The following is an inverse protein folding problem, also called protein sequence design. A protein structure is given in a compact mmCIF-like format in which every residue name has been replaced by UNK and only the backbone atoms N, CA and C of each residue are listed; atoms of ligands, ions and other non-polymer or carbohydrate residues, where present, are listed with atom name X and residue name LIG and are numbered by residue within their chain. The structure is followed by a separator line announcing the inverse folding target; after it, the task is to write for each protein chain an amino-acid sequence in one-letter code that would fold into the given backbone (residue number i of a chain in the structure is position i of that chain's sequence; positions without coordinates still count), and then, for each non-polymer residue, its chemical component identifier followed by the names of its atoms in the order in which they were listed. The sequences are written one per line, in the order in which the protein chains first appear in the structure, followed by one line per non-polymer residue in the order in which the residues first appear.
data_IF_055172948870
#
_entry.id   IF_055172948870
#
_cell.length_a   1.000
_cell.length_b   1.000
_cell.length_c   1.000
_cell.angle_alpha   90.00
_cell.angle_beta   90.00
_cell.angle_gamma   90.00
#
_symmetry.space_group_name_H-M   'P 1'
#
loop_
_entity.id
_entity.type
_entity.pdbx_description
1 polymer ?
#
# COMPACT_ATOMS: atom_id res chain seq x y z
N UNK A 1 -7.66 -76.95 17.72
CA UNK A 1 -8.27 -75.42 18.10
C UNK A 1 -7.63 -74.91 19.07
N UNK A 2 -6.51 -74.04 19.06
CA UNK A 2 -5.94 -73.07 20.16
C UNK A 2 -5.57 -71.51 19.54
N UNK A 3 -5.46 -70.98 20.41
CA UNK A 3 -5.04 -69.40 19.69
C UNK A 3 -3.61 -68.82 20.56
N UNK A 4 -3.18 -68.12 19.37
CA UNK A 4 -1.97 -67.71 19.95
C UNK A 4 -1.84 -66.53 19.80
N UNK A 5 -2.20 -65.51 20.53
CA UNK A 5 -1.91 -64.10 20.22
C UNK A 5 -0.40 -63.40 19.64
N UNK A 6 -0.60 -62.24 18.91
CA UNK A 6 0.19 -61.81 18.33
C UNK A 6 0.71 -60.42 18.85
N UNK A 7 1.28 -59.95 19.97
CA UNK A 7 1.37 -58.38 20.83
C UNK A 7 1.47 -58.05 19.36
N UNK A 8 1.76 -56.89 19.20
CA UNK A 8 2.01 -55.80 18.23
C UNK A 8 2.70 -54.32 18.68
N UNK A 9 3.52 -54.35 19.09
CA UNK A 9 4.97 -53.26 19.27
C UNK A 9 4.83 -52.51 18.34
N UNK A 10 4.29 -50.74 18.25
CA UNK A 10 4.40 -50.11 17.15
C UNK A 10 5.84 -49.23 18.16
N UNK A 11 6.71 -49.22 17.42
CA UNK A 11 8.24 -48.37 17.75
C UNK A 11 8.11 -47.18 17.27
N UNK A 12 8.53 -46.00 18.07
CA UNK A 12 8.20 -44.42 16.87
C UNK A 12 9.53 -44.58 16.23
N UNK A 13 9.18 -44.14 15.01
CA UNK A 13 10.48 -44.21 14.00
C UNK A 13 11.19 -42.52 14.76
N UNK A 14 12.31 -42.28 15.37
CA UNK A 14 12.74 -41.25 15.04
C UNK A 14 13.55 -40.69 14.01
N UNK A 15 13.10 -39.81 13.30
CA UNK A 15 14.48 -39.06 12.22
C UNK A 15 15.23 -38.40 12.55
N UNK A 16 16.51 -39.19 12.72
CA UNK A 16 17.77 -38.04 13.01
C UNK A 16 18.15 -37.30 11.83
N UNK A 17 17.50 -35.55 11.99
CA UNK A 17 18.27 -34.94 11.15
C UNK A 17 19.49 -34.64 11.81
N UNK A 18 20.65 -35.03 10.55
CA UNK A 18 21.92 -35.11 10.35
C UNK A 18 21.79 -33.58 9.84
N UNK A 19 22.08 -32.74 10.83
CA UNK A 19 22.88 -31.10 10.39
C UNK A 19 24.05 -31.43 9.45
N UNK A 20 23.86 -31.16 8.58
CA UNK A 20 24.95 -31.44 7.70
C UNK A 20 25.55 -29.96 7.67
N UNK A 21 26.73 -29.57 8.36
CA UNK A 21 27.29 -28.13 8.42
C UNK A 21 28.02 -28.21 7.26
N UNK A 22 27.20 -27.61 6.14
CA UNK A 22 27.97 -27.32 5.01
C UNK A 22 28.11 -25.37 5.32
N UNK A 23 29.37 -25.81 5.28
CA UNK A 23 29.42 -23.71 5.12
C UNK A 23 28.88 -23.04 4.26
N UNK A 24 27.71 -22.10 4.21
CA UNK A 24 27.39 -21.37 3.59
C UNK A 24 28.23 -20.44 2.72
N UNK A 25 29.17 -20.70 1.76
CA UNK A 25 30.13 -20.01 0.87
C UNK A 25 29.65 -18.61 1.57
N UNK A 26 30.45 -17.50 1.79
CA UNK A 26 30.06 -16.43 1.68
C UNK A 26 29.64 -15.67 0.47
N UNK A 27 28.19 -15.10 0.42
CA UNK A 27 27.75 -14.47 -1.09
C UNK A 27 29.31 -13.18 -1.45
N UNK A 28 29.63 -13.26 -2.18
CA UNK A 28 30.58 -12.63 -2.75
C UNK A 28 29.55 -10.88 -3.20
N UNK A 29 29.50 -10.17 -2.00
CA UNK A 29 29.19 -9.03 -1.63
C UNK A 29 28.92 -8.33 -3.73
N UNK A 30 27.53 -8.08 -4.31
CA UNK A 30 27.78 -7.66 -5.60
C UNK A 30 28.58 -6.12 -5.46
N UNK A 31 29.41 -5.84 -6.33
CA UNK A 31 29.66 -4.79 -6.72
C UNK A 31 28.61 -4.09 -7.11
N UNK A 32 28.06 -2.55 -6.89
CA UNK A 32 27.09 -2.23 -7.63
C UNK A 32 27.51 -1.35 -8.84
N UNK A 33 26.84 -1.52 -9.91
CA UNK A 33 26.92 -0.75 -10.96
C UNK A 33 27.51 0.57 -11.03
N UNK A 34 28.51 1.19 -11.90
CA UNK A 34 28.79 2.34 -11.70
C UNK A 34 27.84 3.26 -12.12
N UNK A 35 27.57 4.78 -11.41
CA UNK A 35 26.41 5.72 -11.77
C UNK A 35 27.03 6.07 -12.90
N UNK A 36 25.82 5.92 -14.28
CA UNK A 36 25.80 6.15 -15.17
C UNK A 36 25.57 7.82 -15.59
N UNK A 37 25.13 8.16 -14.68
CA UNK A 37 24.87 9.58 -14.27
C UNK A 37 25.26 10.09 -12.92
N UNK A 38 26.89 10.78 -13.30
CA UNK A 38 27.53 10.93 -12.14
C UNK A 38 26.93 11.99 -11.52
N UNK A 39 25.54 12.28 -11.10
CA UNK A 39 25.49 13.71 -10.24
C UNK A 39 24.09 13.35 -9.41
N UNK A 40 24.11 13.85 -8.25
CA UNK A 40 22.34 13.73 -7.64
C UNK A 40 21.20 13.86 -8.61
N UNK A 41 21.01 12.78 -8.31
CA UNK A 41 19.64 12.22 -10.21
C UNK A 41 19.03 10.92 -9.51
N UNK A 42 18.08 11.45 -8.66
CA UNK A 42 17.50 9.94 -7.37
C UNK A 42 15.98 9.93 -8.00
N UNK A 43 15.33 8.93 -8.17
CA UNK A 43 14.30 8.37 -8.98
C UNK A 43 14.23 8.34 -10.28
N UNK A 44 15.09 8.42 -11.04
CA UNK A 44 14.74 8.47 -12.51
C UNK A 44 13.67 7.62 -13.13
N UNK A 45 12.98 8.81 -13.89
CA UNK A 45 12.43 8.23 -14.92
C UNK A 45 13.02 8.23 -16.56
N UNK A 46 12.63 7.30 -17.15
CA UNK A 46 13.68 7.43 -18.38
C UNK A 46 12.46 7.00 -20.19
N UNK A 47 12.45 7.88 -20.71
CA UNK A 47 11.98 8.21 -22.05
C UNK A 47 12.84 7.62 -23.21
N UNK A 48 12.59 7.59 -24.37
CA UNK A 48 13.55 7.50 -25.48
C UNK A 48 12.75 8.42 -26.33
N UNK A 49 12.79 9.66 -27.36
CA UNK A 49 12.25 10.20 -28.13
C UNK A 49 12.89 10.45 -29.25
N UNK A 50 12.53 10.01 -30.14
CA UNK A 50 13.45 9.92 -31.29
C UNK A 50 13.99 9.23 -31.43
N UNK A 51 16.14 9.52 -31.72
CA UNK A 51 17.09 8.55 -31.30
C UNK A 51 17.62 8.96 -30.30
N UNK A 52 17.02 9.71 -29.36
CA UNK A 52 17.66 10.25 -27.94
C UNK A 52 16.65 10.02 -26.77
N UNK A 53 17.76 9.58 -25.60
CA UNK A 53 16.99 9.20 -24.31
C UNK A 53 17.17 10.22 -23.79
N UNK A 54 15.83 10.51 -22.75
CA UNK A 54 15.82 11.34 -21.84
C UNK A 54 15.54 11.16 -20.52
N UNK A 55 16.11 11.43 -19.23
CA UNK A 55 16.18 10.77 -17.99
C UNK A 55 15.30 11.86 -17.11
N UNK A 56 14.67 11.79 -16.38
CA UNK A 56 14.41 13.18 -15.36
C UNK A 56 13.91 12.65 -13.89
N UNK A 57 14.55 13.61 -13.06
CA UNK A 57 14.99 13.10 -11.69
C UNK A 57 13.64 13.34 -10.52
N UNK A 58 13.99 13.00 -9.28
CA UNK A 58 13.69 13.97 -8.24
C UNK A 58 14.31 15.39 -7.92
N UNK A 59 14.08 16.80 -7.51
CA UNK A 59 14.10 17.65 -6.88
C UNK A 59 15.80 17.57 -6.70
N UNK A 60 16.82 18.15 -7.35
CA UNK A 60 17.83 17.99 -6.83
C UNK A 60 18.72 19.79 -7.08
N UNK A 61 20.17 19.52 -6.81
CA UNK A 61 20.85 21.04 -7.18
C UNK A 61 20.42 21.65 -8.34
N UNK A 62 20.21 20.85 -9.16
CA UNK A 62 20.41 20.97 -10.36
C UNK A 62 18.36 21.53 -10.86
N UNK A 63 17.89 21.90 -10.21
CA UNK A 63 16.69 21.84 -10.56
C UNK A 63 15.20 21.31 -9.72
N UNK A 64 13.83 21.64 -10.38
CA UNK A 64 13.16 21.29 -9.16
C UNK A 64 12.74 20.07 -9.82
N UNK A 65 12.90 19.89 -11.50
CA UNK A 65 12.70 18.21 -11.94
C UNK A 65 13.67 18.26 -13.15
N UNK A 66 15.15 17.96 -12.21
CA UNK A 66 16.42 17.85 -13.64
C UNK A 66 15.73 16.67 -14.32
N UNK A 67 16.67 17.54 -15.85
CA UNK A 67 16.54 16.41 -16.96
C UNK A 67 17.81 16.33 -17.17
N UNK A 68 17.90 15.33 -17.74
CA UNK A 68 19.60 14.64 -18.47
C UNK A 68 18.91 13.99 -20.03
N UNK A 69 20.21 14.05 -20.86
CA UNK A 69 19.97 13.05 -22.45
C UNK A 69 21.27 12.50 -22.18
N UNK A 70 21.02 11.31 -23.38
CA UNK A 70 22.14 10.79 -23.56
C UNK A 70 21.61 9.86 -25.04
N UNK A 71 22.88 9.43 -25.92
CA UNK A 71 22.20 8.86 -26.96
C UNK A 71 22.08 7.39 -26.91
N UNK A 72 22.28 6.53 -25.69
CA UNK A 72 22.26 5.13 -25.54
C UNK A 72 21.60 5.34 -23.97
N UNK A 73 20.94 3.97 -23.99
CA UNK A 73 20.26 4.23 -21.93
C UNK A 73 21.87 3.98 -21.04
N UNK A 74 22.72 3.49 -22.04
CA UNK A 74 24.02 3.42 -21.09
C UNK A 74 24.74 4.80 -21.07
N UNK A 75 24.25 5.75 -21.92
CA UNK A 75 25.41 7.11 -21.84
C UNK A 75 25.59 6.83 -22.91
N UNK A 76 27.08 8.33 -22.95
CA UNK A 76 27.36 9.32 -22.03
C UNK A 76 25.87 10.13 -21.56
N UNK A 77 25.56 10.37 -20.08
CA UNK A 77 24.09 11.59 -20.33
C UNK A 77 25.15 12.85 -19.78
N UNK A 78 23.97 13.61 -20.05
CA UNK A 78 24.56 14.94 -19.64
C UNK A 78 23.06 16.03 -19.18
N UNK A 79 23.36 16.26 -18.32
CA UNK A 79 22.56 16.98 -17.21
C UNK A 79 22.45 18.03 -18.08
N UNK A 80 21.01 18.62 -18.59
CA UNK A 80 20.21 19.57 -19.30
C UNK A 80 19.76 20.81 -18.46
N UNK A 81 19.38 20.67 -17.13
CA UNK A 81 18.97 21.30 -16.73
C UNK A 81 17.76 21.06 -15.94
N UNK A 82 16.56 22.12 -15.89
CA UNK A 82 15.25 21.78 -14.71
C UNK A 82 13.92 21.92 -15.84
N UNK A 83 13.40 20.55 -16.06
CA UNK A 83 12.33 20.19 -16.86
C UNK A 83 10.86 21.17 -16.18
N UNK A 84 10.96 21.23 -14.80
CA UNK A 84 9.88 21.88 -14.26
C UNK A 84 9.89 23.17 -13.76
N UNK A 85 10.91 24.12 -14.56
CA UNK A 85 11.05 25.10 -13.61
C UNK A 85 9.88 26.22 -12.81
N UNK A 86 8.76 25.91 -13.24
CA UNK A 86 7.40 26.85 -12.56
C UNK A 86 6.56 25.64 -11.73
N UNK A 87 6.43 25.97 -10.89
CA UNK A 87 5.10 25.20 -9.74
C UNK A 87 3.71 25.78 -9.92
N UNK A 88 3.04 24.05 -9.83
CA UNK A 88 1.26 24.95 -9.63
C UNK A 88 1.29 25.80 -8.18
N UNK A 89 -0.12 26.66 -8.54
CA UNK A 89 -0.33 27.64 -7.47
C UNK A 89 -0.31 27.09 -6.08
N UNK A 90 -1.58 25.24 -6.28
CA UNK A 90 -1.56 24.67 -5.02
C UNK A 90 -0.12 24.12 -4.57
N UNK A 91 0.94 24.39 -5.12
CA UNK A 91 2.09 23.96 -4.19
C UNK A 91 3.30 24.47 -3.71
N UNK A 92 3.47 23.92 -2.49
CA UNK A 92 4.16 25.04 -1.38
C UNK A 92 5.77 24.79 -2.12
N UNK A 93 6.38 25.59 -1.01
CA UNK A 93 7.75 25.52 -1.76
C UNK A 93 8.60 24.30 -0.93
N UNK A 94 9.38 23.36 -1.59
CA UNK A 94 9.52 22.11 -1.31
C UNK A 94 10.17 21.17 -2.92
N UNK A 95 10.32 20.19 -2.32
CA UNK A 95 10.76 19.22 -3.56
C UNK A 95 9.46 18.45 -4.70
N UNK A 96 9.89 18.79 -5.08
CA UNK A 96 8.99 17.54 -6.86
C UNK A 96 10.10 16.63 -6.78
N UNK A 97 8.96 15.41 -6.60
CA UNK A 97 9.48 13.68 -6.34
C UNK A 97 8.55 13.29 -7.48
N UNK A 98 9.77 11.89 -7.94
CA UNK A 98 9.69 10.87 -8.35
C UNK A 98 8.63 11.50 -9.88
N UNK A 99 9.46 12.14 -11.30
CA UNK A 99 8.60 12.25 -11.89
C UNK A 99 8.18 11.29 -13.06
N UNK A 100 7.60 11.26 -13.90
CA UNK A 100 6.74 9.82 -14.43
C UNK A 100 6.68 11.03 -15.83
N UNK A 101 7.30 10.22 -17.14
CA UNK A 101 7.00 11.09 -18.42
C UNK A 101 6.62 10.42 -19.28
N UNK A 102 5.49 10.58 -20.24
CA UNK A 102 4.88 9.94 -21.34
C UNK A 102 4.67 10.58 -22.65
N UNK A 103 5.13 10.31 -23.84
CA UNK A 103 4.83 10.59 -25.00
C UNK A 103 3.06 10.34 -25.00
N UNK A 104 2.66 11.22 -25.16
CA UNK A 104 0.96 11.33 -25.97
C UNK A 104 0.86 11.28 -27.69
N UNK A 105 -0.42 10.92 -27.91
CA UNK A 105 -0.72 10.45 -29.32
C UNK A 105 -0.70 11.58 -29.95
N UNK A 106 -1.17 13.43 -29.35
CA UNK A 106 -1.21 14.25 -29.93
C UNK A 106 0.73 14.73 -30.01
N UNK A 107 1.46 13.83 -29.89
CA UNK A 107 2.83 14.28 -29.71
C UNK A 107 3.66 15.23 -28.58
N UNK A 108 2.60 15.46 -27.30
CA UNK A 108 3.17 16.27 -26.82
C UNK A 108 3.64 15.43 -25.37
N UNK A 109 4.37 15.88 -24.41
CA UNK A 109 4.60 14.88 -23.22
C UNK A 109 4.06 15.49 -22.22
N UNK A 110 3.67 14.50 -21.38
CA UNK A 110 3.11 14.55 -19.80
C UNK A 110 3.68 14.05 -18.93
N UNK A 111 4.14 15.01 -18.07
CA UNK A 111 4.75 14.38 -16.90
C UNK A 111 3.58 14.18 -15.78
N UNK A 112 3.47 13.44 -14.66
CA UNK A 112 3.31 13.49 -13.76
C UNK A 112 4.07 13.58 -12.66
N UNK A 113 4.24 13.96 -11.20
CA UNK A 113 5.29 14.55 -10.51
C UNK A 113 4.33 14.87 -8.95
N UNK A 114 4.91 14.26 -8.09
CA UNK A 114 4.92 14.66 -6.52
C UNK A 114 5.21 16.30 -6.24
N UNK A 115 4.34 16.31 -5.24
CA UNK A 115 4.42 17.89 -4.92
C UNK A 115 3.80 18.40 -3.59
N UNK A 116 4.56 19.37 -2.50
CA UNK A 116 3.87 19.32 -1.14
C UNK A 116 2.75 20.70 -1.43
N UNK A 117 1.60 19.80 -1.15
CA UNK A 117 0.35 21.02 -1.13
C UNK A 117 -0.06 21.58 0.13
N UNK A 118 0.01 22.74 -0.49
CA UNK A 118 -0.49 24.08 0.79
C UNK A 118 -1.38 23.83 1.57
N UNK A 119 -2.56 23.23 0.96
CA UNK A 119 -3.65 23.08 1.71
C UNK A 119 -3.90 22.37 2.35
N UNK A 120 -3.21 20.96 2.29
CA UNK A 120 -3.57 19.78 2.72
C UNK A 120 -1.89 19.62 3.56
N UNK A 121 -1.12 20.02 3.18
CA UNK A 121 0.05 20.01 4.33
C UNK A 121 0.91 18.53 3.86
N UNK A 122 0.31 18.07 3.08
CA UNK A 122 1.13 16.68 2.30
C UNK A 122 1.51 16.71 0.74
N UNK A 123 1.97 15.32 0.60
CA UNK A 123 2.56 15.35 -0.79
C UNK A 123 1.16 14.68 -1.44
N UNK A 124 1.25 15.46 -2.90
CA UNK A 124 0.14 15.13 -3.75
C UNK A 124 0.60 15.21 -5.15
N UNK A 125 -0.10 14.45 -6.15
CA UNK A 125 0.40 14.12 -7.28
C UNK A 125 -0.45 15.27 -8.64
N UNK A 126 0.61 16.25 -9.07
CA UNK A 126 -0.02 16.72 -10.11
C UNK A 126 0.78 16.38 -11.44
N UNK A 127 -0.15 17.10 -12.60
CA UNK A 127 0.39 16.87 -13.59
C UNK A 127 1.09 18.00 -14.82
N UNK A 128 1.80 17.61 -15.83
CA UNK A 128 2.59 19.19 -16.73
C UNK A 128 2.80 18.71 -17.47
N UNK A 129 2.03 19.37 -18.96
CA UNK A 129 2.72 19.33 -20.33
C UNK A 129 4.00 20.22 -20.72
N UNK A 130 4.38 19.03 -21.91
CA UNK A 130 5.71 19.72 -23.03
C UNK A 130 5.56 19.43 -24.05
N UNK A 131 5.79 20.40 -25.10
CA UNK A 131 5.67 20.41 -26.53
C UNK A 131 7.07 19.36 -26.42
N UNK A 132 8.12 19.43 -26.01
CA UNK A 132 9.22 18.83 -26.31
C UNK A 132 9.65 17.61 -25.49
N UNK A 133 10.88 16.89 -25.36
CA UNK A 133 11.20 16.36 -23.72
C UNK A 133 11.96 17.12 -23.14
N UNK A 134 12.79 17.92 -22.86
CA UNK A 134 13.25 18.11 -22.91
C UNK A 134 12.76 19.54 -21.70
N UNK A 135 11.45 19.88 -21.57
CA UNK A 135 10.16 20.93 -21.20
C UNK A 135 10.65 22.70 -22.46
N UNK A 136 10.31 23.31 -21.42
CA UNK A 136 9.89 23.37 -20.04
C UNK A 136 8.35 23.03 -19.74
N UNK A 137 8.30 21.86 -19.04
CA UNK A 137 7.10 21.32 -18.50
C UNK A 137 6.31 22.40 -17.85
N UNK A 138 4.44 22.78 -18.11
CA UNK A 138 3.63 23.88 -17.68
C UNK A 138 3.08 22.88 -17.05
N UNK A 139 3.15 22.68 -15.42
CA UNK A 139 1.60 22.37 -15.10
C UNK A 139 0.51 22.62 -15.18
N UNK A 140 -0.46 21.75 -15.54
CA UNK A 140 -1.75 21.90 -15.70
C UNK A 140 -3.12 21.47 -14.66
N UNK A 141 -4.29 22.23 -14.57
CA UNK A 141 -5.09 21.85 -13.76
C UNK A 141 -5.35 22.74 -12.61
N UNK A 142 -6.63 22.88 -12.07
CA UNK A 142 -6.22 24.25 -10.86
C UNK A 142 -6.12 23.67 -9.75
N UNK A 143 -5.99 22.37 -9.45
CA UNK A 143 -5.69 21.94 -8.02
C UNK A 143 -4.63 20.48 -8.58
N UNK A 144 -4.40 19.59 -7.23
CA UNK A 144 -3.78 18.64 -7.41
C UNK A 144 -4.54 17.51 -7.98
N UNK A 145 -3.97 16.69 -9.21
CA UNK A 145 -4.75 15.46 -9.75
C UNK A 145 -5.19 14.35 -8.77
N UNK A 146 -4.58 13.89 -7.53
CA UNK A 146 -4.69 13.21 -6.63
C UNK A 146 -4.12 13.90 -5.54
N UNK A 147 -4.78 13.53 -4.20
CA UNK A 147 -4.66 14.53 -2.72
C UNK A 147 -5.77 14.13 -1.82
N UNK A 148 -5.41 12.76 -1.44
CA UNK A 148 -6.05 12.43 -0.52
C UNK A 148 -5.63 12.73 1.06
N UNK A 149 -5.50 13.54 1.86
CA UNK A 149 -5.09 14.18 3.05
C UNK A 149 -5.59 12.81 4.37
N UNK A 150 -6.42 11.81 4.36
CA UNK A 150 -6.77 10.97 5.10
C UNK A 150 -5.83 9.66 4.52
N UNK A 151 -5.23 9.54 3.63
CA UNK A 151 -4.48 9.13 3.17
C UNK A 151 -3.18 9.27 3.64
N UNK A 152 -2.75 10.09 4.22
CA UNK A 152 -1.36 10.71 4.72
C UNK A 152 -0.60 11.06 3.58
N UNK A 153 -0.96 11.24 2.39
CA UNK A 153 -0.03 11.87 1.45
C UNK A 153 0.37 10.79 0.03
N UNK A 154 0.00 11.31 -1.32
CA UNK A 154 0.12 10.49 -2.64
C UNK A 154 1.57 10.82 -3.13
N UNK A 155 2.40 9.95 -3.19
CA UNK A 155 3.36 9.97 -3.94
C UNK A 155 3.95 9.19 -5.16
N UNK A 156 5.38 9.22 -5.56
CA UNK A 156 5.63 8.46 -6.43
C UNK A 156 4.89 8.08 -7.72
N UNK A 157 4.10 8.26 -8.41
CA UNK A 157 3.68 8.54 -9.67
C UNK A 157 4.13 7.72 -10.65
N UNK A 158 3.48 6.50 -10.75
CA UNK A 158 3.77 6.07 -12.24
C UNK A 158 2.96 5.56 -13.32
N UNK A 159 2.87 5.73 -14.43
CA UNK A 159 1.59 5.67 -15.50
C UNK A 159 1.98 4.54 -16.49
N UNK A 160 0.94 4.00 -17.06
CA UNK A 160 1.37 3.12 -18.26
C UNK A 160 -0.50 3.49 -19.06
N UNK A 161 -0.19 3.15 -20.05
CA UNK A 161 -1.12 2.96 -20.89
C UNK A 161 -1.41 1.46 -21.73
N UNK A 162 -2.74 0.77 -21.43
CA UNK A 162 -2.88 -0.41 -21.09
C UNK A 162 -3.33 -0.83 -23.27
N UNK A 163 -3.65 -2.06 -23.60
CA UNK A 163 -3.23 -2.63 -25.02
C UNK A 163 -5.14 -2.02 -25.41
N UNK A 164 -5.73 -1.12 -24.47
CA UNK A 164 -7.33 -1.17 -24.94
C UNK A 164 -6.71 0.52 -24.88
N UNK A 165 -5.96 1.13 -24.87
CA UNK A 165 -5.82 2.28 -24.66
C UNK A 165 -5.97 3.11 -23.25
N UNK A 166 -6.16 2.55 -22.31
CA UNK A 166 -6.86 3.35 -20.86
C UNK A 166 -5.45 3.35 -20.46
N UNK A 167 -5.10 4.80 -19.92
CA UNK A 167 -4.56 5.11 -19.18
C UNK A 167 -4.96 4.67 -17.43
N UNK A 168 -3.70 4.24 -16.99
CA UNK A 168 -3.77 4.01 -15.85
C UNK A 168 -2.28 5.13 -15.14
N UNK A 169 -3.15 5.49 -13.80
CA UNK A 169 -1.69 5.98 -12.74
C UNK A 169 -1.93 5.46 -11.47
N UNK A 170 -0.71 4.28 -11.20
CA UNK A 170 -0.10 4.14 -10.12
C UNK A 170 0.52 4.92 -9.38
N UNK A 171 0.42 4.55 -7.89
CA UNK A 171 1.11 5.82 -7.32
C UNK A 171 0.78 5.39 -5.77
N UNK A 172 2.21 5.58 -4.81
CA UNK A 172 1.98 5.06 -3.39
C UNK A 172 1.45 5.91 -2.75
N UNK A 173 0.89 5.41 -1.19
CA UNK A 173 0.30 6.35 -0.18
C UNK A 173 1.99 5.96 1.10
N UNK A 174 2.04 7.18 1.72
CA UNK A 174 3.00 7.34 2.60
C UNK A 174 2.91 6.63 3.64
N UNK A 175 3.68 6.10 4.19
CA UNK A 175 3.68 4.88 5.21
C UNK A 175 2.92 5.59 6.59
N UNK A 176 2.19 4.59 7.25
CA UNK A 176 1.07 5.43 8.27
C UNK A 176 -0.31 5.94 7.70
N UNK A 177 -0.35 5.59 6.12
CA UNK A 177 -1.72 5.28 5.93
C UNK A 177 -2.23 4.31 6.20
N UNK A 178 -3.40 4.16 6.65
CA UNK A 178 -4.49 3.73 7.02
C UNK A 178 -5.04 2.48 5.86
N UNK A 179 -4.72 1.09 5.32
CA UNK A 179 -5.70 0.85 4.15
C UNK A 179 -6.90 0.49 5.09
N UNK A 180 -7.90 1.37 4.64
CA UNK A 180 -9.44 0.44 5.50
C UNK A 180 -10.14 -0.76 4.67
N UNK A 181 -10.59 -1.54 5.30
CA UNK A 181 -10.85 -2.44 4.38
C UNK A 181 -12.20 -2.51 5.45
N UNK A 182 -13.65 -2.44 4.68
CA UNK A 182 -14.94 -2.32 5.27
C UNK A 182 -15.51 -3.75 5.60
N UNK A 183 -15.83 -3.92 6.85
CA UNK A 183 -16.28 -5.00 6.82
C UNK A 183 -17.95 -5.83 6.38
N UNK A 184 -18.51 -4.65 6.13
CA UNK A 184 -19.40 -5.44 5.24
C UNK A 184 -19.03 -5.80 3.89
N UNK A 185 -18.29 -5.61 3.29
CA UNK A 185 -17.37 -6.08 2.25
C UNK A 185 -16.88 -7.76 2.05
N UNK A 186 -16.59 -8.03 4.03
CA UNK A 186 -16.35 -9.22 4.24
C UNK A 186 -17.27 -10.64 4.05
N UNK A 187 -16.50 -11.72 3.93
CA UNK A 187 -17.71 -13.04 4.17
C UNK A 187 -18.04 -13.34 5.87
N UNK A 188 -19.44 -13.18 5.86
CA UNK A 188 -20.17 -13.15 7.27
C UNK A 188 -20.76 -14.65 7.60
N UNK A 189 -20.62 -14.95 8.87
CA UNK A 189 -21.30 -16.12 8.94
C UNK A 189 -22.14 -16.10 10.41
N UNK A 190 -23.86 -16.76 10.20
CA UNK A 190 -24.41 -16.41 11.74
C UNK A 190 -24.34 -14.71 12.00
N UNK A 191 -24.18 -13.96 11.40
CA UNK A 191 -24.18 -12.52 10.96
C UNK A 191 -25.10 -11.63 9.89
N UNK A 192 -25.19 -10.37 9.94
CA UNK A 192 -25.80 -9.73 8.75
C UNK A 192 -25.22 -8.63 8.50
N UNK A 193 -25.42 -8.40 7.29
CA UNK A 193 -24.94 -6.56 6.80
C UNK A 193 -25.89 -5.63 7.26
N UNK A 194 -25.97 -4.67 8.19
CA UNK A 194 -27.07 -3.78 8.74
C UNK A 194 -26.28 -2.22 7.77
N UNK A 195 -27.63 -1.91 6.94
CA UNK A 195 -27.48 -0.75 5.96
C UNK A 195 -28.25 0.28 7.02
N UNK A 196 -27.89 1.39 6.40
CA UNK A 196 -28.42 2.79 7.19
C UNK A 196 -27.63 3.20 8.37
N UNK A 197 -26.68 2.58 9.29
CA UNK A 197 -25.96 2.73 10.21
C UNK A 197 -25.26 4.15 10.19
N UNK A 198 -25.79 4.84 10.96
CA UNK A 198 -25.99 5.95 11.55
C UNK A 198 -24.28 6.54 11.65
N UNK A 199 -23.52 7.51 10.52
CA UNK A 199 -22.15 7.46 11.39
C UNK A 199 -21.04 6.62 11.08
N UNK A 200 -21.62 5.41 10.69
CA UNK A 200 -21.06 4.49 9.68
C UNK A 200 -20.04 4.96 8.73
N UNK A 201 -18.59 4.04 8.53
CA UNK A 201 -18.38 4.11 6.85
C UNK A 201 -18.99 3.74 6.06
N UNK A 202 -19.16 4.13 4.83
CA UNK A 202 -20.50 4.12 3.76
C UNK A 202 -22.37 3.67 4.52
N UNK A 203 -22.20 3.91 5.43
CA UNK A 203 -23.46 3.83 6.38
C UNK A 203 -23.78 2.22 6.59
N UNK A 204 -23.03 1.20 6.71
CA UNK A 204 -23.35 -0.21 6.44
C UNK A 204 -22.29 -0.83 7.87
N UNK A 205 -22.16 -2.23 8.31
CA UNK A 205 -21.96 -2.59 9.43
C UNK A 205 -22.23 -3.94 9.07
N UNK A 206 -21.05 -5.10 9.36
CA UNK A 206 -21.63 -6.01 10.12
C UNK A 206 -22.13 -6.41 11.50
N UNK A 207 -23.29 -6.83 11.51
CA UNK A 207 -24.11 -6.47 12.88
C UNK A 207 -24.17 -8.15 13.13
N UNK A 208 -25.27 -8.45 14.31
CA UNK A 208 -25.71 -9.96 14.75
C UNK A 208 -24.70 -10.87 14.88
N UNK A 209 -23.61 -10.21 15.56
CA UNK A 209 -22.65 -11.49 15.68
C UNK A 209 -22.87 -11.94 17.11
N UNK A 210 -23.28 -12.81 17.08
CA UNK A 210 -24.86 -13.07 18.60
C UNK A 210 -24.50 -14.65 19.10
N UNK A 211 -24.19 -15.08 17.99
CA UNK A 211 -23.78 -16.63 18.11
C UNK A 211 -22.60 -16.83 18.35
N UNK A 212 -22.08 -18.14 18.83
CA UNK A 212 -20.82 -18.36 19.44
C UNK A 212 -19.73 -19.17 18.20
N UNK A 213 -20.53 -19.51 17.27
CA UNK A 213 -20.15 -19.47 15.75
C UNK A 213 -20.28 -18.44 14.50
N UNK A 214 -20.74 -17.15 14.99
CA UNK A 214 -20.78 -15.83 14.20
C UNK A 214 -19.50 -15.56 14.04
N UNK A 215 -19.11 -14.96 12.58
CA UNK A 215 -17.84 -14.16 12.57
C UNK A 215 -17.86 -13.26 11.30
N UNK A 216 -17.34 -12.30 10.87
CA UNK A 216 -16.49 -11.77 9.97
C UNK A 216 -15.54 -12.27 9.25
N UNK A 217 -15.03 -12.51 8.10
CA UNK A 217 -13.76 -12.69 7.62
C UNK A 217 -13.42 -11.37 6.45
N UNK A 218 -12.48 -10.91 6.87
CA UNK A 218 -12.03 -9.51 6.31
C UNK A 218 -10.93 -10.05 5.53
N UNK A 219 -10.54 -9.67 3.99
CA UNK A 219 -9.17 -9.91 3.42
C UNK A 219 -8.84 -8.49 3.63
N UNK A 220 -7.50 -8.44 3.41
CA UNK A 220 -6.69 -7.55 3.62
C UNK A 220 -5.37 -8.16 2.79
N UNK A 221 -4.60 -6.82 2.41
CA UNK A 221 -3.37 -6.87 1.52
C UNK A 221 -2.04 -6.41 2.51
N UNK A 222 -1.22 -7.51 2.43
CA UNK A 222 0.13 -7.02 3.04
C UNK A 222 1.40 -6.98 2.07
N UNK A 223 1.73 -5.63 2.18
CA UNK A 223 2.97 -5.46 0.87
C UNK A 223 4.34 -6.17 1.17
N UNK A 224 4.68 -6.62 2.27
CA UNK A 224 5.61 -7.07 2.83
C UNK A 224 4.59 -8.09 4.40
N UNK A 225 5.55 -9.25 4.57
CA UNK A 225 5.53 -10.08 5.59
C UNK A 225 5.99 -9.30 7.07
N UNK A 226 4.96 -9.54 7.64
CA UNK A 226 5.28 -9.13 9.30
C UNK A 226 4.48 -8.52 10.58
N UNK A 227 4.68 -7.46 11.47
CA UNK A 227 3.80 -7.15 12.57
C UNK A 227 3.37 -6.21 11.80
N UNK A 228 1.88 -6.16 11.79
CA UNK A 228 0.89 -4.54 11.76
C UNK A 228 -0.01 -4.36 12.74
N UNK A 229 -0.50 -3.55 12.75
CA UNK A 229 -1.40 -2.71 13.69
C UNK A 229 -2.54 -2.82 12.85
N UNK A 230 -3.71 -3.61 13.53
CA UNK A 230 -5.30 -3.48 13.32
C UNK A 230 -6.22 -2.63 13.61
N UNK A 231 -6.37 -1.34 13.14
CA UNK A 231 -7.28 -0.60 13.82
C UNK A 231 -8.83 -1.28 13.56
N UNK A 232 -9.55 -1.65 14.32
CA UNK A 232 -10.69 -2.28 14.38
C UNK A 232 -12.05 -1.17 14.69
N UNK A 233 -12.85 -0.93 13.74
CA UNK A 233 -13.97 0.18 14.03
C UNK A 233 -14.80 -0.37 14.41
N UNK A 234 -15.44 -0.24 15.48
CA UNK A 234 -16.76 -0.68 16.46
C UNK A 234 -17.74 -0.04 17.00
N UNK A 235 -19.15 -0.67 17.00
CA UNK A 235 -19.96 0.14 18.19
C UNK A 235 -20.66 -1.14 19.17
N UNK A 236 -20.18 -0.77 20.59
CA UNK A 236 -20.73 -1.62 21.74
C UNK A 236 -21.69 -1.14 22.64
N UNK A 237 -22.73 -1.26 22.79
CA UNK A 237 -24.00 -0.65 23.81
C UNK A 237 -24.75 -1.53 24.80
N UNK A 238 -24.13 -2.59 25.33
CA UNK A 238 -24.64 -3.71 26.06
C UNK A 238 -23.42 -4.38 26.53
N UNK A 239 -22.38 -3.31 27.44
CA UNK A 239 -21.07 -3.15 28.02
C UNK A 239 -20.12 -4.06 27.46
N UNK A 240 -18.95 -4.38 27.96
CA UNK A 240 -17.49 -4.60 27.00
C UNK A 240 -18.06 -5.86 26.15
N UNK A 241 -17.64 -5.90 25.23
CA UNK A 241 -17.37 -6.91 23.97
C UNK A 241 -16.36 -7.68 23.54
N UNK A 242 -16.20 -8.80 23.69
CA UNK A 242 -15.19 -9.47 22.82
C UNK A 242 -15.35 -10.45 21.78
N UNK A 243 -14.67 -10.26 20.65
CA UNK A 243 -14.27 -11.00 19.76
C UNK A 243 -12.86 -11.78 20.03
N UNK A 244 -12.74 -13.26 19.05
CA UNK A 244 -11.44 -13.51 18.58
C UNK A 244 -10.92 -12.79 17.42
N UNK A 245 -9.52 -12.76 16.88
CA UNK A 245 -8.79 -12.05 15.84
C UNK A 245 -7.93 -13.50 15.47
N UNK A 246 -8.35 -13.97 14.40
CA UNK A 246 -7.71 -15.07 13.84
C UNK A 246 -6.76 -14.24 12.31
N UNK A 247 -5.75 -14.50 11.65
CA UNK A 247 -4.91 -14.09 10.61
C UNK A 247 -4.69 -15.45 9.84
N UNK A 248 -5.34 -15.95 8.82
CA UNK A 248 -5.11 -17.23 8.13
C UNK A 248 -5.52 -18.38 8.77
N UNK A 249 -6.63 -18.47 10.10
CA UNK A 249 -6.97 -19.58 10.65
C UNK A 249 -6.03 -19.30 11.91
N UNK A 250 -5.33 -18.49 12.02
CA UNK A 250 -4.08 -18.99 13.09
C UNK A 250 -4.52 -17.58 14.24
N UNK A 251 -4.57 -17.95 15.17
CA UNK A 251 -5.12 -16.78 16.36
C UNK A 251 -3.90 -16.09 16.76
N UNK A 252 -4.10 -14.90 17.05
CA UNK A 252 -3.22 -13.76 17.04
C UNK A 252 -3.85 -13.09 18.36
N UNK A 253 -5.02 -12.77 18.63
CA UNK A 253 -5.36 -11.60 19.86
C UNK A 253 -6.85 -11.86 20.37
N UNK A 254 -7.27 -11.52 21.56
CA UNK A 254 -8.87 -11.11 21.70
C UNK A 254 -8.57 -10.11 21.55
N UNK A 255 -9.82 -9.27 20.95
CA UNK A 255 -10.07 -7.88 20.39
C UNK A 255 -11.47 -7.58 21.76
N UNK A 256 -10.78 -6.51 22.50
CA UNK A 256 -12.06 -5.53 23.33
C UNK A 256 -12.52 -4.80 23.28
N UNK A 257 -13.85 -4.69 23.07
CA UNK A 257 -15.11 -3.98 22.68
C UNK A 257 -15.08 -2.26 23.81
N UNK A 258 -14.82 -1.90 24.82
CA UNK A 258 -15.74 -0.69 25.66
C UNK A 258 -16.60 -0.59 25.18
N UNK A 259 -17.69 -0.87 26.06
CA UNK A 259 -19.14 0.30 25.76
C UNK A 259 -19.11 1.71 25.67
N UNK A 260 -19.35 1.97 24.51
CA UNK A 260 -19.39 3.76 24.22
C UNK A 260 -20.94 3.83 23.70
N UNK A 261 -21.96 2.62 23.91
CA UNK A 261 -23.00 3.05 23.20
C UNK A 261 -23.18 2.29 21.68
N UNK A 262 -24.49 2.54 21.44
CA UNK A 262 -24.62 1.73 20.15
C UNK A 262 -24.82 3.11 18.93
N UNK A 263 -24.13 2.69 17.61
CA UNK A 263 -23.76 3.56 16.97
C UNK A 263 -22.74 5.24 17.21
N UNK A 264 -22.22 4.47 18.13
CA UNK A 264 -21.00 5.52 18.85
C UNK A 264 -19.97 5.36 18.36
N UNK A 265 -19.40 5.25 16.93
CA UNK A 265 -18.07 4.85 16.37
C UNK A 265 -16.58 4.99 16.86
N UNK A 266 -15.78 3.59 17.27
CA UNK A 266 -14.82 4.08 17.70
C UNK A 266 -13.91 2.96 17.17
N UNK A 267 -12.43 2.98 17.77
CA UNK A 267 -11.52 1.97 17.65
C UNK A 267 -10.82 1.32 18.50
N UNK A 268 -10.38 0.18 18.25
CA UNK A 268 -9.23 -0.78 18.83
C UNK A 268 -8.18 -1.43 18.33
N UNK A 269 -7.03 -0.93 19.21
CA UNK A 269 -6.02 -1.83 18.21
C UNK A 269 -5.93 -3.04 18.56
N UNK A 270 -5.78 -3.93 17.61
CA UNK A 270 -5.24 -5.57 17.77
C UNK A 270 -3.86 -5.26 17.33
N UNK A 271 -2.87 -6.20 17.92
CA UNK A 271 -1.44 -6.15 16.49
C UNK A 271 -1.67 -7.42 15.74
N UNK A 272 -1.39 -7.70 15.17
CA UNK A 272 -1.64 -8.65 14.28
C UNK A 272 -0.20 -9.54 13.25
N UNK A 273 0.51 -10.68 12.81
CA UNK A 273 1.20 -11.05 11.76
C UNK A 273 0.73 -11.38 10.64
N UNK A 274 1.31 -10.64 9.19
CA UNK A 274 0.66 -10.97 8.19
C UNK A 274 1.48 -11.81 7.50
N UNK A 275 1.17 -12.28 6.42
CA UNK A 275 2.39 -12.54 5.28
C UNK A 275 2.25 -11.89 4.45
N UNK A 276 3.25 -11.66 3.56
CA UNK A 276 3.24 -11.01 2.52
C UNK A 276 2.30 -11.46 1.16
N UNK A 277 1.41 -10.52 1.15
CA UNK A 277 0.47 -10.38 -0.49
C UNK A 277 -1.22 -10.57 0.65
N UNK A 278 -2.26 -11.37 0.76
CA UNK A 278 -3.54 -11.39 1.16
C UNK A 278 -3.36 -12.58 2.18
N UNK A 279 -4.14 -12.11 3.24
CA UNK A 279 -4.82 -12.32 4.54
C UNK A 279 -6.21 -12.63 4.45
N UNK A 280 -6.69 -13.04 5.23
CA UNK A 280 -7.62 -13.60 5.79
C UNK A 280 -7.75 -12.82 7.42
N UNK A 281 -8.54 -12.06 8.20
CA UNK A 281 -8.38 -11.76 9.79
C UNK A 281 -10.09 -12.03 9.49
N UNK A 282 -9.92 -12.92 10.50
CA UNK A 282 -11.86 -13.34 11.22
C UNK A 282 -11.82 -13.04 12.81
N UNK A 283 -12.60 -11.83 12.62
CA UNK A 283 -13.25 -11.70 13.77
C UNK A 283 -14.40 -12.43 13.91
N UNK A 284 -14.61 -13.41 15.49
CA UNK A 284 -15.65 -14.26 15.40
C UNK A 284 -15.92 -13.89 16.86
N UNK A 285 -17.11 -13.73 17.38
CA UNK A 285 -18.20 -13.53 18.41
C UNK A 285 -17.30 -14.72 19.94
N UNK A 286 -16.97 -13.91 20.96
CA UNK A 286 -16.32 -14.15 21.98
C UNK A 286 -17.02 -14.30 23.28
N UNK A 287 -17.87 -12.80 23.57
CA UNK A 287 -18.30 -12.26 24.89
C UNK A 287 -18.88 -10.84 24.44
N UNK A 288 -20.50 -11.28 24.52
CA UNK A 288 -21.32 -9.78 24.30
C UNK A 288 -21.10 -9.58 23.10
N UNK A 289 -21.76 -8.26 22.50
CA UNK A 289 -22.10 -7.94 21.36
C UNK A 289 -21.32 -6.99 20.84
N UNK A 290 -20.74 -6.68 19.68
CA UNK A 290 -20.41 -5.20 18.98
C UNK A 290 -20.72 -5.28 17.50
N UNK A 291 -20.54 -4.59 17.14
CA UNK A 291 -21.04 -4.31 15.72
C UNK A 291 -19.34 -3.79 15.32
N UNK A 292 -19.38 -3.99 13.51
CA UNK A 292 -18.28 -3.86 12.82
C UNK A 292 -18.44 -2.80 12.13
N UNK A 293 -17.78 -1.97 11.84
CA UNK A 293 -17.27 -0.96 10.83
C UNK A 293 -16.40 -1.37 9.14
N UNK A 294 -15.07 -0.95 9.83
CA UNK A 294 -14.29 -1.87 9.38
C UNK A 294 -13.07 -2.08 10.16
N UNK A 295 -11.71 -2.95 9.43
CA UNK A 295 -10.49 -2.73 9.86
C UNK A 295 -9.72 -1.77 9.01
N UNK A 296 -8.94 -1.03 9.79
CA UNK A 296 -7.51 -0.33 9.45
C UNK A 296 -6.10 -0.97 9.58
N UNK A 297 -5.45 -0.87 8.26
CA UNK A 297 -4.02 -1.96 8.59
C UNK A 297 -3.08 -0.56 8.54
N UNK A 298 -2.02 -0.28 9.65
CA UNK A 298 -0.92 0.20 9.65
C UNK A 298 0.21 -0.17 9.94
#
# INVERSE_FOLDING_TARGET
MGLSGRLIVVLPLVATFAAGGGEAGAATAAVPPPAIIEADFPDPDVIRAGSTFYAYSTSSRAGRIPVAEAPSPTGPWTVRGDALPGKPSWAGDGGFWAPDVTRRADGHYLMYFTGPSTATKRMCIGAALSPTPLGPFRPIGDGPLVCDPAEGGDIDPSSFVDTDGTRYLLYKVVRGSRVRYEAERGTVNHAEVRTGAAGASQGAVVAKLDHADSWVDIRVFAPVGGTYTANVAYAAGYGDAQHTLTVNGSAQATVNYPDRGWDNWTQVQATVSLAAGWNTLRLRHLTRWAELDYVELA
#
